data_IF_265450708867
#
_entry.id   IF_265450708867
#
_cell.length_a   1.000
_cell.length_b   1.000
_cell.length_c   1.000
_cell.angle_alpha   90.00
_cell.angle_beta   90.00
_cell.angle_gamma   90.00
#
_symmetry.space_group_name_H-M   'P 1'
#
loop_
_entity.id
_entity.type
_entity.pdbx_description
1 polymer ?
#
# COMPACT_ATOMS: atom_id res chain seq x y z
N UNK A 1 16.31 -32.64 -22.11
CA UNK A 1 16.18 -31.68 -21.28
C UNK A 1 17.44 -30.49 -21.32
N UNK A 2 18.48 -30.80 -20.44
CA UNK A 2 19.56 -29.69 -21.01
C UNK A 2 20.71 -29.84 -22.37
N UNK A 3 20.30 -30.55 -22.72
CA UNK A 3 20.67 -30.67 -24.26
C UNK A 3 20.22 -29.52 -25.35
N UNK A 4 18.86 -29.39 -24.46
CA UNK A 4 17.88 -28.56 -25.80
C UNK A 4 18.40 -26.92 -25.07
N UNK A 5 18.80 -26.68 -24.31
CA UNK A 5 19.47 -25.48 -23.54
C UNK A 5 20.86 -25.29 -23.84
N UNK A 6 21.64 -26.03 -24.17
CA UNK A 6 22.95 -25.93 -24.90
C UNK A 6 22.70 -25.93 -26.41
N UNK A 7 22.07 -26.24 -27.07
CA UNK A 7 21.49 -26.32 -28.15
C UNK A 7 20.97 -25.02 -28.73
N UNK A 8 19.87 -24.73 -27.33
CA UNK A 8 19.83 -22.86 -27.93
C UNK A 8 20.44 -21.73 -28.19
N UNK A 9 21.68 -22.29 -28.15
CA UNK A 9 23.06 -21.11 -28.17
C UNK A 9 23.18 -19.67 -27.51
N UNK A 10 23.84 -18.89 -27.61
CA UNK A 10 24.15 -17.56 -27.17
C UNK A 10 22.58 -16.93 -26.57
N UNK A 11 21.39 -17.17 -27.22
CA UNK A 11 20.11 -16.36 -27.30
C UNK A 11 19.06 -17.24 -25.87
N UNK A 12 19.66 -18.07 -25.72
CA UNK A 12 19.68 -18.35 -24.34
C UNK A 12 19.66 -17.82 -22.58
N UNK A 13 21.22 -17.08 -23.03
CA UNK A 13 21.39 -16.33 -21.61
C UNK A 13 20.80 -15.53 -21.62
N UNK A 14 20.22 -13.95 -22.05
CA UNK A 14 19.69 -13.42 -22.33
C UNK A 14 17.95 -13.38 -21.62
N UNK A 15 17.55 -14.83 -22.49
CA UNK A 15 16.25 -15.27 -21.49
C UNK A 15 16.37 -15.04 -20.47
N UNK A 16 16.88 -16.44 -19.86
CA UNK A 16 17.51 -16.79 -18.18
C UNK A 16 17.43 -15.41 -17.42
N UNK A 17 18.04 -14.66 -18.12
CA UNK A 17 18.52 -12.88 -17.06
C UNK A 17 17.09 -12.54 -17.28
N UNK A 18 16.31 -12.22 -18.15
CA UNK A 18 15.10 -12.03 -18.43
C UNK A 18 14.31 -12.04 -17.27
N UNK A 19 14.34 -13.45 -17.36
CA UNK A 19 13.25 -14.43 -16.35
C UNK A 19 13.60 -13.97 -15.15
N UNK A 20 14.72 -14.03 -14.58
CA UNK A 20 15.88 -13.71 -13.27
C UNK A 20 14.95 -11.99 -12.97
N UNK A 21 15.15 -11.35 -14.10
CA UNK A 21 14.66 -10.32 -13.82
C UNK A 21 13.34 -9.73 -13.16
N UNK A 22 12.74 -10.39 -14.39
CA UNK A 22 11.12 -10.09 -14.68
C UNK A 22 10.51 -10.85 -13.12
N UNK A 23 11.19 -11.99 -12.60
CA UNK A 23 10.76 -12.88 -10.90
C UNK A 23 10.82 -11.52 -9.64
N UNK A 24 12.32 -11.14 -10.03
CA UNK A 24 12.69 -10.23 -8.90
C UNK A 24 11.41 -8.69 -9.02
N UNK A 25 11.48 -8.04 -10.26
CA UNK A 25 10.43 -7.00 -10.11
C UNK A 25 8.77 -7.48 -9.99
N UNK A 26 8.81 -9.18 -10.85
CA UNK A 26 7.07 -9.40 -9.82
C UNK A 26 7.38 -9.51 -8.43
N UNK A 27 8.21 -9.52 -7.50
CA UNK A 27 8.04 -10.02 -6.28
C UNK A 27 8.54 -8.50 -5.81
N UNK A 28 9.28 -7.67 -5.98
CA UNK A 28 9.14 -6.28 -5.59
C UNK A 28 7.52 -5.85 -5.88
N UNK A 29 7.15 -6.09 -6.64
CA UNK A 29 5.62 -5.14 -7.31
C UNK A 29 4.57 -5.96 -6.23
N UNK A 30 4.51 -7.52 -6.49
CA UNK A 30 3.85 -7.57 -4.79
C UNK A 30 4.19 -7.82 -3.76
N UNK A 31 5.41 -7.75 -3.07
CA UNK A 31 5.75 -7.29 -1.82
C UNK A 31 5.04 -5.46 -1.36
N UNK A 32 5.36 -4.77 -2.73
CA UNK A 32 4.90 -3.63 -2.19
C UNK A 32 3.18 -3.49 -2.27
N UNK A 33 2.42 -4.26 -3.09
CA UNK A 33 1.14 -4.24 -2.90
C UNK A 33 0.52 -4.61 -1.72
N UNK A 34 1.13 -6.39 -1.50
CA UNK A 34 0.94 -6.60 0.40
C UNK A 34 1.30 -5.87 1.01
N UNK A 35 2.53 -4.92 1.32
CA UNK A 35 2.90 -3.92 2.21
C UNK A 35 1.72 -2.86 2.65
N UNK A 36 0.62 -2.48 1.04
CA UNK A 36 0.21 -1.66 1.09
C UNK A 36 -1.18 -1.98 1.90
N UNK A 37 -1.65 -3.08 1.76
CA UNK A 37 -2.68 -3.94 2.23
C UNK A 37 -2.67 -3.92 3.08
N UNK A 38 -1.61 -4.57 4.03
CA UNK A 38 -1.41 -5.30 5.26
C UNK A 38 -0.98 -4.00 6.67
N UNK A 39 -0.45 -2.97 5.89
CA UNK A 39 -0.27 -1.59 6.73
C UNK A 39 -1.64 -1.10 6.57
N UNK A 40 -2.65 -1.31 6.00
CA UNK A 40 -4.27 -0.27 5.82
C UNK A 40 -5.19 -1.38 7.47
N UNK A 41 -4.86 -3.01 6.93
CA UNK A 41 -5.90 -3.44 8.48
C UNK A 41 -5.01 -2.95 9.48
N UNK A 42 -3.76 -3.04 9.81
CA UNK A 42 -3.37 -2.83 11.43
C UNK A 42 -3.80 -1.14 11.66
N UNK A 43 -3.54 -0.41 10.58
CA UNK A 43 -4.40 1.09 10.51
C UNK A 43 -5.85 1.57 10.73
N UNK A 44 -6.80 0.57 10.44
CA UNK A 44 -8.07 0.47 10.57
C UNK A 44 -8.58 -0.04 11.57
N UNK A 45 -7.76 -0.64 12.80
CA UNK A 45 -7.89 -1.35 13.73
C UNK A 45 -7.54 -0.14 14.51
N UNK A 46 -6.29 0.44 14.71
CA UNK A 46 -5.80 1.77 15.36
C UNK A 46 -6.74 2.78 15.17
N UNK A 47 -7.63 2.95 13.75
CA UNK A 47 -8.39 3.73 13.28
C UNK A 47 -10.23 4.02 14.01
N UNK A 48 -10.01 2.48 14.55
CA UNK A 48 -11.30 2.47 15.07
C UNK A 48 -11.16 2.63 16.59
N UNK A 49 -10.38 2.27 17.00
CA UNK A 49 -9.86 2.06 18.68
C UNK A 49 -9.68 3.94 18.77
N UNK A 50 -9.06 4.59 18.53
CA UNK A 50 -8.92 5.98 18.51
C UNK A 50 -10.26 6.54 18.40
N UNK A 51 -11.32 6.40 17.30
CA UNK A 51 -12.43 6.66 17.13
C UNK A 51 -13.28 6.77 18.67
N UNK A 52 -13.44 5.35 18.71
CA UNK A 52 -14.41 4.57 20.23
C UNK A 52 -13.92 5.53 21.23
N UNK A 53 -12.15 5.68 21.14
CA UNK A 53 -11.81 6.27 23.00
C UNK A 53 -11.42 7.89 22.84
N UNK A 54 -11.57 8.66 22.12
CA UNK A 54 -11.08 9.77 21.46
C UNK A 54 -12.24 10.76 20.42
N UNK A 55 -12.85 10.13 19.73
CA UNK A 55 -13.54 10.74 19.02
C UNK A 55 -12.99 11.38 17.63
N UNK A 56 -13.60 12.32 16.57
CA UNK A 56 -12.73 12.49 15.45
C UNK A 56 -11.39 13.61 15.50
N UNK A 57 -10.98 14.05 16.74
CA UNK A 57 -9.65 14.59 17.13
C UNK A 57 -8.48 13.61 16.93
N UNK A 58 -9.05 12.84 17.71
CA UNK A 58 -7.96 11.45 18.04
C UNK A 58 -7.49 10.86 16.45
N UNK A 59 -8.98 10.45 16.11
CA UNK A 59 -8.62 10.01 14.73
C UNK A 59 -7.64 10.74 13.84
N UNK A 60 -7.94 12.15 13.85
CA UNK A 60 -7.29 12.81 13.23
C UNK A 60 -5.80 12.79 13.14
N UNK A 61 -5.52 13.46 14.44
CA UNK A 61 -4.20 13.22 15.00
C UNK A 61 -3.22 11.99 14.55
N UNK A 62 -4.13 10.58 14.90
CA UNK A 62 -3.39 9.19 13.73
C UNK A 62 -3.09 9.44 12.66
N UNK A 63 -4.17 9.79 11.96
CA UNK A 63 -4.29 10.19 10.44
C UNK A 63 -2.79 11.40 9.90
N UNK A 64 -2.74 12.36 11.07
CA UNK A 64 -1.23 13.28 10.73
C UNK A 64 -0.40 12.46 11.39
N UNK A 65 0.16 11.50 11.78
CA UNK A 65 1.37 10.81 12.42
C UNK A 65 1.81 9.39 11.46
N UNK A 66 0.30 8.95 10.57
CA UNK A 66 0.79 8.01 10.18
C UNK A 66 0.96 8.27 8.67
N UNK A 67 2.01 8.44 7.87
CA UNK A 67 2.79 8.45 7.02
C UNK A 67 2.32 7.41 5.73
N UNK A 68 1.11 7.21 5.21
CA UNK A 68 0.70 5.63 4.12
C UNK A 68 0.05 6.40 3.47
N UNK A 69 -0.10 5.68 2.07
CA UNK A 69 -1.73 6.01 1.00
C UNK A 69 -2.66 5.96 1.92
N UNK A 70 -2.98 5.10 2.57
CA UNK A 70 -4.46 4.59 3.16
C UNK A 70 -4.38 5.69 4.01
N UNK A 71 -3.88 6.24 5.42
CA UNK A 71 -3.70 7.52 6.14
C UNK A 71 -4.01 8.87 5.61
N UNK A 72 -3.50 8.68 4.23
CA UNK A 72 -3.89 9.78 3.29
C UNK A 72 -5.37 10.36 2.88
N UNK A 73 -5.59 8.93 2.74
CA UNK A 73 -7.24 8.84 2.28
C UNK A 73 -8.33 8.94 3.00
N UNK A 74 -7.85 8.30 4.31
CA UNK A 74 -8.81 8.49 5.32
C UNK A 74 -8.43 9.63 6.08
N UNK A 75 -7.37 10.52 5.90
CA UNK A 75 -7.69 11.82 6.49
C UNK A 75 -8.21 13.01 5.24
N UNK A 76 -8.25 12.76 4.18
CA UNK A 76 -9.32 13.51 3.31
C UNK A 76 -10.30 12.68 3.14
N UNK A 77 -10.65 11.65 3.55
CA UNK A 77 -12.42 11.32 4.17
C UNK A 77 -13.01 12.20 4.69
N UNK A 78 -12.22 12.37 6.29
CA UNK A 78 -12.48 12.69 7.36
C UNK A 78 -12.53 14.73 7.29
N UNK A 79 -11.30 14.72 6.11
CA UNK A 79 -11.62 16.20 6.47
C UNK A 79 -12.64 16.76 5.70
N UNK A 80 -13.28 15.95 4.72
CA UNK A 80 -14.91 16.00 3.72
C UNK A 80 -15.67 16.22 4.84
N UNK A 81 -15.49 14.83 5.86
CA UNK A 81 -16.74 14.52 6.58
C UNK A 81 -16.90 15.92 8.11
N UNK A 82 -16.03 16.46 8.68
CA UNK A 82 -15.49 17.44 9.07
C UNK A 82 -15.91 18.88 8.24
N UNK A 83 -15.65 19.06 7.40
CA UNK A 83 -16.25 19.83 6.31
C UNK A 83 -17.48 19.91 6.45
N UNK A 84 -18.23 18.70 6.30
CA UNK A 84 -19.75 18.71 6.43
C UNK A 84 -20.63 19.17 7.21
N UNK A 85 -19.63 19.27 8.48
CA UNK A 85 -20.64 19.61 10.10
C UNK A 85 -20.35 21.47 10.22
N UNK A 86 -19.08 21.58 9.70
CA UNK A 86 -18.58 22.95 10.16
C UNK A 86 -18.99 23.88 8.61
N UNK A 87 -18.94 23.63 7.40
CA UNK A 87 -19.46 24.35 6.45
C UNK A 87 -20.88 24.76 6.62
N UNK A 88 -21.68 24.10 7.24
CA UNK A 88 -23.39 24.41 7.53
C UNK A 88 -23.10 25.85 8.22
N UNK A 89 -22.07 26.42 8.56
CA UNK A 89 -22.08 27.86 9.32
C UNK A 89 -21.69 28.93 8.49
N UNK A 90 -21.85 29.13 7.22
CA UNK A 90 -21.84 30.39 6.69
C UNK A 90 -23.09 30.31 5.64
#
# INVERSE_FOLDING_TARGET
>A
MVKLFVDGGWAMWPLLFLLVIGIGFAIERLINLSRAAINAEDFFQQLEEALKSGGPDKAAQLCSETRGPVASVIHAGLLRMHRGIDHVEK
#
